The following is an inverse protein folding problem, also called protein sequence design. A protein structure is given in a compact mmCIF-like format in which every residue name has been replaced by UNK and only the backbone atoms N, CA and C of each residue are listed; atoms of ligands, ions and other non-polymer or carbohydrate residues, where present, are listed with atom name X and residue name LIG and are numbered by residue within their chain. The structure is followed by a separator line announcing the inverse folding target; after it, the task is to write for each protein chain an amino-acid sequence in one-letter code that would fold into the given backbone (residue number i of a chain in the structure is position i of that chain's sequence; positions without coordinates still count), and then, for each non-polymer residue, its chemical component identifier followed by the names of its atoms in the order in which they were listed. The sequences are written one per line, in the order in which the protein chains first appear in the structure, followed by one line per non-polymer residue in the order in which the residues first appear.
data_IF_203529758826
#
_entry.id   IF_203529758826
#
_cell.length_a   1.000
_cell.length_b   1.000
_cell.length_c   1.000
_cell.angle_alpha   90.00
_cell.angle_beta   90.00
_cell.angle_gamma   90.00
#
_symmetry.space_group_name_H-M   'P 1'
#
loop_
_entity.id
_entity.type
_entity.pdbx_description
1 polymer ?
#
# COMPACT_ATOMS: atom_id res chain seq x y z
N UNK A 1 9.95 21.39 -13.51
CA UNK A 1 9.75 19.92 -12.70
C UNK A 1 8.26 20.26 -11.73
N UNK A 2 7.54 19.17 -12.10
CA UNK A 2 6.18 18.86 -12.17
C UNK A 2 6.31 18.82 -10.24
N UNK A 3 5.03 19.47 -9.53
CA UNK A 3 5.32 19.41 -8.41
C UNK A 3 4.33 17.57 -8.03
N UNK A 4 5.38 16.84 -7.51
CA UNK A 4 4.51 15.44 -6.62
C UNK A 4 4.42 15.67 -5.69
N UNK A 5 2.89 14.97 -5.37
CA UNK A 5 2.30 14.64 -4.25
C UNK A 5 2.42 13.58 -3.57
N UNK A 6 2.91 13.60 -1.69
CA UNK A 6 3.27 11.97 -1.24
C UNK A 6 2.51 11.88 0.17
N UNK A 7 2.00 10.62 -0.14
CA UNK A 7 0.99 9.90 0.67
C UNK A 7 1.55 9.16 1.47
N UNK A 8 1.40 8.84 2.66
CA UNK A 8 1.65 7.15 3.56
C UNK A 8 0.03 6.67 3.59
N UNK A 9 0.36 5.32 3.32
CA UNK A 9 -0.81 4.44 3.59
C UNK A 9 -0.84 3.82 4.31
N UNK A 10 -1.57 2.86 5.06
CA UNK A 10 -1.82 2.09 5.85
C UNK A 10 -2.56 1.59 5.37
N UNK A 11 -2.65 -0.55 4.88
CA UNK A 11 -3.57 -0.61 4.71
C UNK A 11 -3.59 -1.97 5.70
N UNK A 12 -5.01 -1.82 6.02
CA UNK A 12 -5.65 -2.68 7.46
C UNK A 12 -6.18 -3.69 7.26
N UNK A 13 -5.60 -5.12 7.57
CA UNK A 13 -6.30 -6.01 7.15
C UNK A 13 -7.60 -6.23 8.03
N UNK A 14 -8.98 -7.86 8.11
CA UNK A 14 -10.00 -7.95 8.24
C UNK A 14 -9.72 -8.36 10.20
N UNK A 15 -8.22 -8.84 10.35
CA UNK A 15 -7.78 -9.45 11.68
C UNK A 15 -6.40 -9.15 12.06
N UNK A 16 -5.74 -9.45 13.55
CA UNK A 16 -4.50 -8.86 13.74
C UNK A 16 -3.93 -10.07 13.31
N UNK A 17 -4.11 -11.46 13.58
CA UNK A 17 -3.67 -12.69 12.73
C UNK A 17 -3.13 -12.84 10.91
N UNK A 18 -3.95 -11.73 10.53
CA UNK A 18 -4.21 -11.98 9.43
C UNK A 18 -3.29 -12.42 8.48
N UNK A 19 -1.51 -12.13 8.32
CA UNK A 19 -0.59 -12.39 7.38
C UNK A 19 -0.32 -13.66 7.85
N UNK A 20 -0.51 -14.31 8.47
CA UNK A 20 0.00 -15.72 9.17
C UNK A 20 -1.31 -16.49 9.05
N UNK A 21 -2.62 -16.23 8.94
CA UNK A 21 -3.58 -17.27 9.01
C UNK A 21 -4.87 -17.00 7.79
N UNK A 22 -4.05 -16.17 6.52
CA UNK A 22 -4.99 -16.15 5.65
C UNK A 22 -5.69 -17.50 5.39
N UNK A 23 -6.83 -17.93 4.82
CA UNK A 23 -6.79 -18.96 3.50
C UNK A 23 -6.65 -18.83 2.22
N UNK A 24 -7.36 -19.74 1.51
CA UNK A 24 -6.77 -19.84 -0.29
C UNK A 24 -7.35 -18.32 -0.73
N UNK A 25 -8.85 -17.94 -0.37
CA UNK A 25 -9.34 -16.47 -1.44
C UNK A 25 -8.80 -15.67 -0.84
N UNK A 26 -8.37 -15.53 0.33
CA UNK A 26 -7.70 -14.47 0.67
C UNK A 26 -6.53 -14.34 0.63
N UNK A 27 -5.35 -15.72 0.39
CA UNK A 27 -4.43 -15.51 -0.07
C UNK A 27 -4.09 -14.89 -1.62
N UNK A 28 -5.17 -16.06 -2.26
CA UNK A 28 -5.29 -15.28 -3.71
C UNK A 28 -5.52 -13.78 -4.10
N UNK A 29 -6.18 -13.50 -3.46
CA UNK A 29 -6.91 -12.13 -3.13
C UNK A 29 -5.38 -10.88 -2.99
N UNK A 30 -4.86 -11.53 -1.75
CA UNK A 30 -3.26 -10.75 -1.46
C UNK A 30 -2.27 -10.66 -2.09
N UNK A 31 -2.38 -11.83 -3.26
CA UNK A 31 -1.38 -11.68 -4.14
C UNK A 31 -1.78 -10.84 -5.47
N UNK A 32 -3.07 -10.88 -5.89
CA UNK A 32 -3.45 -9.94 -6.75
C UNK A 32 -3.25 -8.09 -6.21
N UNK A 33 -3.58 -7.63 -4.92
CA UNK A 33 -2.96 -6.85 -4.31
C UNK A 33 -1.48 -6.63 -4.39
N UNK A 34 -0.65 -7.78 -4.21
CA UNK A 34 1.24 -7.23 -4.48
C UNK A 34 1.73 -7.37 -5.71
N UNK A 35 0.88 -7.59 -6.83
CA UNK A 35 0.72 -7.45 -8.13
C UNK A 35 0.66 -6.15 -8.45
N UNK A 36 -0.59 -6.05 -7.99
CA UNK A 36 -1.26 -4.38 -8.45
C UNK A 36 -0.35 -3.60 -7.67
N UNK A 37 0.40 -3.38 -6.92
CA UNK A 37 1.33 -2.53 -5.76
C UNK A 37 2.80 -2.46 -6.71
N UNK A 38 3.13 -4.02 -7.25
CA UNK A 38 4.77 -4.01 -7.91
C UNK A 38 4.13 -3.10 -9.17
N UNK A 39 3.29 -3.33 -10.06
CA UNK A 39 3.24 -2.57 -11.29
C UNK A 39 3.13 -0.76 -11.30
N UNK A 40 2.83 -0.71 -10.12
CA UNK A 40 2.51 0.62 -9.40
C UNK A 40 3.93 1.31 -9.03
N UNK A 41 4.68 1.01 -8.51
CA UNK A 41 6.29 0.70 -8.16
C UNK A 41 7.43 1.06 -9.31
N UNK A 42 6.66 -0.28 -10.67
CA UNK A 42 7.29 -0.30 -11.65
C UNK A 42 7.13 1.23 -12.30
N UNK A 43 5.77 1.69 -12.06
CA UNK A 43 5.49 3.17 -13.02
C UNK A 43 6.20 4.10 -12.15
N UNK A 44 7.01 4.36 -11.21
CA UNK A 44 7.43 5.37 -10.20
C UNK A 44 6.43 5.85 -9.29
N UNK A 45 4.88 5.19 -9.02
CA UNK A 45 3.68 6.01 -8.20
C UNK A 45 3.95 5.22 -7.39
N UNK A 46 4.77 4.48 -6.57
CA UNK A 46 5.14 3.78 -5.20
C UNK A 46 6.83 3.94 -4.69
N UNK A 47 6.95 4.48 -4.23
CA UNK A 47 8.15 4.55 -3.99
C UNK A 47 9.02 3.87 -2.70
N UNK A 48 8.11 3.12 -1.46
CA UNK A 48 8.63 1.89 -1.14
C UNK A 48 7.37 1.12 -0.42
N UNK A 49 7.07 0.25 -0.41
CA UNK A 49 5.86 -0.60 -0.16
C UNK A 49 6.02 -2.11 0.55
N UNK A 50 5.77 -2.66 1.62
CA UNK A 50 5.46 -3.74 2.53
C UNK A 50 4.94 -3.96 3.08
N UNK A 51 4.61 -5.40 4.09
CA UNK A 51 4.15 -5.42 5.36
C UNK A 51 5.16 -4.84 6.41
N UNK A 52 4.63 -4.13 7.16
CA UNK A 52 4.76 -4.09 8.88
C UNK A 52 4.57 -4.88 9.57
N UNK A 53 5.30 -5.98 10.42
CA UNK A 53 5.26 -6.83 11.16
C UNK A 53 5.06 -6.32 12.48
N UNK A 54 4.15 -5.27 12.55
CA UNK A 54 3.71 -5.12 14.50
C UNK A 54 3.55 -5.49 15.08
N UNK A 55 4.21 -6.18 16.57
CA UNK A 55 3.61 -7.25 17.48
C UNK A 55 2.16 -7.08 17.99
N UNK A 56 1.57 -6.01 17.70
CA UNK A 56 0.10 -5.27 18.18
C UNK A 56 -1.07 -5.51 16.83
N UNK A 57 -0.44 -5.84 15.40
CA UNK A 57 -1.23 -6.08 14.46
C UNK A 57 -0.47 -5.94 13.46
N UNK A 58 -0.33 -6.35 12.74
CA UNK A 58 0.44 -5.96 11.53
C UNK A 58 -0.22 -5.59 10.49
N UNK A 59 0.53 -4.44 9.33
CA UNK A 59 -0.60 -3.85 8.33
C UNK A 59 0.14 -3.48 7.20
N UNK A 60 0.05 -3.65 6.15
CA UNK A 60 0.72 -3.42 4.78
C UNK A 60 0.89 -1.57 4.66
N UNK A 61 2.48 -1.46 4.41
CA UNK A 61 2.78 0.11 4.38
C UNK A 61 3.08 0.63 2.91
N UNK A 62 3.08 1.75 2.45
CA UNK A 62 3.08 2.16 1.37
C UNK A 62 3.78 3.62 1.26
N UNK A 63 3.98 3.71 0.48
CA UNK A 63 4.27 5.80 -0.02
C UNK A 63 4.28 6.16 -1.74
N UNK A 64 3.21 6.85 -1.71
CA UNK A 64 2.99 7.33 -2.78
C UNK A 64 3.65 7.88 -3.18
N UNK A 65 3.92 8.31 -4.65
CA UNK A 65 4.25 9.60 -5.21
C UNK A 65 3.44 9.99 -6.60
N UNK A 66 2.62 10.86 -6.58
CA UNK A 66 1.94 11.15 -7.42
C UNK A 66 0.95 12.51 -7.70
N UNK A 67 0.77 12.92 -8.72
CA UNK A 67 0.49 14.36 -9.25
C UNK A 67 -0.65 15.03 -7.97
N UNK A 68 -1.65 14.57 -7.22
CA UNK A 68 -2.52 14.90 -6.67
C UNK A 68 -3.25 13.73 -5.68
N UNK A 69 -4.33 14.61 -4.87
CA UNK A 69 -4.99 13.41 -4.16
C UNK A 69 -5.71 12.72 -4.42
N UNK A 70 -6.32 12.98 -5.87
CA UNK A 70 -7.32 12.23 -6.39
C UNK A 70 -6.44 11.20 -7.13
N UNK A 71 -5.87 11.36 -7.59
CA UNK A 71 -4.85 9.85 -8.36
C UNK A 71 -4.63 9.42 -7.03
N UNK A 72 -4.28 9.75 -5.92
CA UNK A 72 -3.57 8.57 -4.62
C UNK A 72 -4.80 7.91 -3.91
N UNK A 73 -6.40 8.53 -4.08
CA UNK A 73 -7.23 7.95 -3.61
C UNK A 73 -7.39 6.85 -4.97
N UNK A 74 -7.34 7.03 -6.32
CA UNK A 74 -7.46 6.55 -7.25
C UNK A 74 -6.95 5.60 -7.45
N UNK A 75 -5.74 4.96 -7.24
CA UNK A 75 -4.77 4.27 -7.00
C UNK A 75 -5.36 3.20 -5.78
N UNK A 76 -5.69 3.95 -4.23
CA UNK A 76 -5.96 2.81 -3.27
C UNK A 76 -7.60 2.27 -3.84
N UNK A 77 -8.51 3.53 -4.06
CA UNK A 77 -9.74 2.42 -4.05
C UNK A 77 -10.11 1.81 -5.29
N UNK A 78 -8.92 1.81 -6.31
CA UNK A 78 -8.82 0.30 -7.44
C UNK A 78 -7.85 -0.94 -6.88
N UNK A 79 -7.33 -0.74 -5.43
CA UNK A 79 -6.63 -1.97 -4.94
C UNK A 79 -7.77 -3.33 -4.87
N UNK A 80 -7.16 -4.87 -5.70
CA UNK A 80 -8.03 -5.47 -5.69
C UNK A 80 -8.73 -5.85 -3.89
N UNK A 81 -7.69 -5.60 -3.18
CA UNK A 81 -7.95 -6.12 -1.54
C UNK A 81 -8.89 -5.13 -1.52
N UNK A 82 -8.72 -3.88 -1.80
CA UNK A 82 -9.87 -2.83 -1.14
C UNK A 82 -11.13 -2.83 -1.75
N UNK A 83 -11.17 -3.09 -3.22
CA UNK A 83 -12.86 -3.03 -3.93
C UNK A 83 -13.09 -4.04 -3.18
N UNK A 84 -12.77 -5.74 -3.37
CA UNK A 84 -13.11 -6.75 -2.38
C UNK A 84 -13.79 -6.94 -1.36
N UNK A 85 -13.26 -5.67 -0.45
CA UNK A 85 -13.97 -5.03 0.96
C UNK A 85 -12.75 -5.84 2.26
N UNK A 86 -11.88 -6.83 1.62
CA UNK A 86 -11.27 -7.63 2.26
C UNK A 86 -10.18 -6.52 3.35
N UNK A 87 -9.94 -5.62 2.91
CA UNK A 87 -8.59 -4.69 3.32
C UNK A 87 -9.60 -3.24 3.49
N UNK A 88 -8.89 -2.35 4.26
CA UNK A 88 -9.54 -1.29 4.51
C UNK A 88 -8.61 -0.20 4.28
N UNK A 89 -7.97 1.28 4.11
CA UNK A 89 -6.89 1.70 3.93
C UNK A 89 -7.41 2.82 5.03
N UNK A 90 -6.04 3.69 5.23
CA UNK A 90 -5.99 5.00 6.04
C UNK A 90 -5.00 5.83 4.76
N UNK A 91 -5.26 6.99 4.49
CA UNK A 91 -4.02 7.71 3.93
C UNK A 91 -4.13 9.08 3.91
N UNK A 92 -2.71 9.70 3.87
CA UNK A 92 -2.30 10.90 4.65
C UNK A 92 -1.31 11.57 3.94
N UNK A 93 -1.48 13.11 3.49
CA UNK A 93 -0.48 13.19 3.36
C UNK A 93 0.45 13.89 3.81
N UNK A 94 1.96 13.23 3.22
CA UNK A 94 3.45 13.38 3.45
C UNK A 94 4.05 13.98 2.99
N UNK A 95 5.48 14.66 4.30
CA UNK A 95 6.33 15.14 3.30
C UNK A 95 7.92 14.44 3.16
N UNK A 96 8.25 14.51 2.44
CA UNK A 96 9.75 13.53 2.26
C UNK A 96 10.70 14.46 2.44
N UNK A 97 11.31 14.29 3.82
CA UNK A 97 12.47 15.07 3.77
C UNK A 97 13.57 14.62 3.41
N UNK A 98 13.72 13.41 2.91
CA UNK A 98 15.16 12.15 2.32
C UNK A 98 14.61 11.16 2.27
N UNK A 99 15.31 10.24 1.31
CA UNK A 99 15.29 9.07 1.19
C UNK A 99 16.65 8.37 0.92
N UNK A 100 16.90 7.55 1.51
CA UNK A 100 18.57 6.70 0.47
C UNK A 100 17.75 4.96 1.16
N UNK A 101 18.11 4.11 0.44
CA UNK A 101 18.13 2.88 0.53
C UNK A 101 19.38 2.11 0.20
N UNK A 102 19.84 0.98 0.94
CA UNK A 102 20.70 -0.33 0.50
C UNK A 102 20.10 -0.72 -0.63
N UNK A 103 20.41 -1.88 -1.31
CA UNK A 103 19.80 -2.64 -2.36
C UNK A 103 19.41 -3.28 -1.88
N UNK A 104 17.54 -3.33 -2.13
CA UNK A 104 16.37 -4.39 -1.18
C UNK A 104 16.41 -5.78 -2.13
#
# INVERSE_FOLDING_TARGET
MELMAHFFIKLIGPRPTFPFDMNESERALMTQHAQYFQERFNQRKVLIYGPVMDPQGPYGMGVLEVADDAEARGIMDADPSVVAGLNRYEMYPMKIGGAQASAV
#
